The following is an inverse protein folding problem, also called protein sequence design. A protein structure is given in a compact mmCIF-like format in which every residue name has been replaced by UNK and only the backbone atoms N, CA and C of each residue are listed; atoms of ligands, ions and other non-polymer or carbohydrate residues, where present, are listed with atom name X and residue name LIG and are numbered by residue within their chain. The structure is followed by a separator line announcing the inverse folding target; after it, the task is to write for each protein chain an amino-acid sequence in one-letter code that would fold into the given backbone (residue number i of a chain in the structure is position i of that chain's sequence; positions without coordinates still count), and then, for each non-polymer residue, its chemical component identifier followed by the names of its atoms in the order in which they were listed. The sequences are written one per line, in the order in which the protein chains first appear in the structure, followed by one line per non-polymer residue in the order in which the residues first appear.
data_IF_202225424733
#
_entry.id   IF_202225424733
#
_cell.length_a   1.000
_cell.length_b   1.000
_cell.length_c   1.000
_cell.angle_alpha   90.00
_cell.angle_beta   90.00
_cell.angle_gamma   90.00
#
_symmetry.space_group_name_H-M   'P 1'
#
loop_
_entity.id
_entity.type
_entity.pdbx_description
1 polymer ?
#
# COMPACT_ATOMS: atom_id res chain seq x y z
N UNK A 1 14.50 -5.25 8.50
CA UNK A 1 15.30 -6.12 7.58
C UNK A 1 15.75 -5.68 6.36
N UNK A 2 16.54 -5.40 5.36
CA UNK A 2 17.20 -4.72 4.35
C UNK A 2 18.25 -5.61 3.22
N UNK A 3 17.66 -5.91 2.19
CA UNK A 3 18.00 -7.34 1.75
C UNK A 3 18.66 -6.86 0.42
N UNK A 4 19.71 -6.91 -0.25
CA UNK A 4 20.24 -6.82 -1.90
C UNK A 4 19.48 -7.95 -2.44
N UNK A 5 19.12 -8.15 -3.61
CA UNK A 5 18.24 -9.51 -4.03
C UNK A 5 18.78 -8.48 -5.91
N UNK A 6 19.35 -9.58 -6.87
CA UNK A 6 19.51 -9.88 -7.90
C UNK A 6 20.15 -7.85 -8.89
N UNK A 7 21.03 -7.95 -7.88
CA UNK A 7 21.28 -6.32 -8.04
C UNK A 7 21.24 -5.24 -7.50
N UNK A 8 20.21 -5.10 -7.33
CA UNK A 8 18.97 -4.21 -6.92
C UNK A 8 19.00 -4.40 -5.28
N UNK A 9 19.51 -2.48 -4.54
CA UNK A 9 19.61 -2.57 -3.09
C UNK A 9 18.41 -1.68 -2.67
N UNK A 10 17.45 -2.13 -1.63
CA UNK A 10 16.22 -0.91 -1.99
C UNK A 10 16.85 0.69 -1.53
N UNK A 11 16.06 1.49 -2.26
CA UNK A 11 16.39 2.50 -1.93
C UNK A 11 15.06 3.61 -1.23
N UNK A 12 16.03 3.21 0.09
CA UNK A 12 14.85 4.56 1.37
C UNK A 12 15.33 5.57 1.64
N UNK A 13 14.42 6.33 1.42
CA UNK A 13 14.20 8.07 2.03
C UNK A 13 14.52 8.67 3.40
N UNK A 14 15.42 9.06 3.70
CA UNK A 14 16.68 8.94 5.15
C UNK A 14 15.39 9.52 6.24
N UNK A 15 13.98 10.25 5.76
CA UNK A 15 12.55 10.79 6.35
C UNK A 15 11.53 9.49 6.64
N UNK A 16 12.04 8.14 6.27
CA UNK A 16 11.36 6.97 5.99
C UNK A 16 11.35 6.12 7.19
N UNK A 17 10.54 5.48 7.89
CA UNK A 17 10.72 4.69 9.19
C UNK A 17 10.32 3.16 8.71
N UNK A 18 11.38 2.66 8.54
CA UNK A 18 11.06 1.09 8.19
C UNK A 18 11.71 -0.02 10.11
N UNK A 19 10.61 -0.30 10.46
CA UNK A 19 10.99 -0.67 11.94
C UNK A 19 12.07 -2.47 11.20
N UNK A 20 12.24 -2.62 12.62
CA UNK A 20 13.28 -3.44 12.18
C UNK A 20 13.38 -4.71 11.74
N UNK A 21 12.05 -5.41 12.32
CA UNK A 21 10.92 -6.84 12.03
C UNK A 21 10.71 -6.61 10.58
N UNK A 22 10.54 -5.45 9.72
CA UNK A 22 10.32 -5.76 8.24
C UNK A 22 11.23 -5.97 7.20
N UNK A 23 11.11 -6.84 6.36
CA UNK A 23 11.71 -7.13 5.50
C UNK A 23 11.14 -6.42 4.32
N UNK A 24 12.34 -5.89 3.44
CA UNK A 24 12.34 -4.87 2.21
C UNK A 24 13.45 -5.83 1.70
N UNK A 25 13.20 -6.50 0.29
CA UNK A 25 14.15 -7.05 -0.96
C UNK A 25 13.85 -6.49 -2.08
N UNK A 26 15.29 -6.08 -2.48
CA UNK A 26 15.02 -6.09 -4.08
C UNK A 26 14.73 -5.08 -4.45
N UNK A 27 14.21 -4.74 -5.85
CA UNK A 27 13.86 -2.90 -6.56
C UNK A 27 13.00 -2.45 -5.95
N UNK A 28 13.15 -2.13 -4.63
CA UNK A 28 11.91 -1.72 -3.84
C UNK A 28 12.44 0.12 -3.68
N UNK A 29 11.71 1.11 -3.68
CA UNK A 29 12.24 2.61 -3.82
C UNK A 29 10.84 2.40 -2.52
N UNK A 30 11.40 3.60 -1.67
CA UNK A 30 10.79 4.15 -0.70
C UNK A 30 10.96 5.37 -0.50
N UNK A 31 9.55 6.36 -0.68
CA UNK A 31 9.73 7.97 -0.54
C UNK A 31 9.70 8.71 1.00
N UNK A 32 9.69 9.99 0.92
CA UNK A 32 10.13 10.46 2.27
C UNK A 32 8.67 10.22 3.09
N UNK A 33 8.52 10.45 4.41
CA UNK A 33 7.80 10.13 5.66
C UNK A 33 6.76 9.24 5.60
N UNK A 34 7.27 7.96 5.04
CA UNK A 34 6.95 6.30 4.73
C UNK A 34 6.49 5.72 5.92
N UNK A 35 5.74 5.11 6.46
CA UNK A 35 6.15 4.27 7.45
C UNK A 35 5.65 3.46 7.10
N UNK A 36 6.74 2.27 7.90
CA UNK A 36 6.48 0.73 7.32
C UNK A 36 6.82 0.19 8.99
N UNK A 37 5.61 -0.79 9.32
CA UNK A 37 4.92 -1.37 10.45
C UNK A 37 5.99 -2.76 10.67
N UNK A 38 6.17 -3.02 11.88
CA UNK A 38 6.96 -4.79 12.03
C UNK A 38 6.31 -5.83 11.72
N UNK A 39 6.83 -6.61 10.94
CA UNK A 39 6.57 -8.11 9.85
C UNK A 39 5.51 -6.72 8.87
N UNK A 40 5.99 -6.24 7.91
CA UNK A 40 6.24 -6.09 6.61
C UNK A 40 7.10 -6.54 5.48
N UNK A 41 6.02 -7.24 4.74
CA UNK A 41 6.97 -8.37 3.75
C UNK A 41 7.23 -7.70 2.47
N UNK A 42 8.14 -6.79 2.25
CA UNK A 42 7.79 -6.08 0.82
C UNK A 42 9.27 -6.41 -0.33
N UNK A 43 8.92 -7.38 -1.29
CA UNK A 43 9.68 -8.27 -2.28
C UNK A 43 9.55 -7.40 -3.58
N UNK A 44 10.38 -6.56 -4.02
CA UNK A 44 10.66 -6.12 -5.53
C UNK A 44 12.02 -7.72 -6.27
N UNK A 45 11.98 -8.36 -5.52
CA UNK A 45 12.92 -9.65 -6.22
C UNK A 45 12.38 -9.96 -7.76
N UNK A 46 11.02 -9.82 -7.85
CA UNK A 46 10.63 -10.14 -9.50
C UNK A 46 10.27 -9.08 -10.34
N UNK A 47 10.02 -8.30 -9.96
CA UNK A 47 9.59 -6.64 -10.26
C UNK A 47 9.91 -5.33 -9.60
N UNK A 48 9.27 -4.19 -9.74
CA UNK A 48 9.46 -3.11 -8.93
C UNK A 48 8.30 -2.94 -8.27
N UNK A 49 8.95 -2.59 -6.72
CA UNK A 49 8.00 -1.46 -6.19
C UNK A 49 8.25 -0.21 -5.73
N UNK A 50 7.22 0.69 -6.03
CA UNK A 50 7.03 1.94 -5.80
C UNK A 50 6.74 2.64 -4.49
N UNK A 51 6.96 2.91 -3.53
CA UNK A 51 6.18 3.44 -2.72
C UNK A 51 6.77 5.03 -2.24
N UNK A 52 5.80 5.65 -2.54
CA UNK A 52 5.47 7.22 -2.57
C UNK A 52 5.09 7.62 -1.56
N UNK A 53 5.76 9.63 -1.46
CA UNK A 53 5.90 10.14 -0.02
C UNK A 53 4.83 9.60 0.25
N UNK A 54 4.77 10.00 1.81
CA UNK A 54 3.55 9.66 3.06
C UNK A 54 2.92 8.45 3.42
N UNK A 55 3.43 7.38 2.82
CA UNK A 55 2.48 5.74 2.59
C UNK A 55 2.45 5.45 3.98
N UNK A 56 1.65 4.70 4.47
CA UNK A 56 1.77 3.78 5.35
C UNK A 56 1.29 2.05 5.02
N UNK A 57 2.38 1.21 5.75
CA UNK A 57 2.38 0.25 5.15
C UNK A 57 2.56 -0.54 6.62
N UNK A 58 1.08 -1.01 7.28
CA UNK A 58 1.00 -1.59 8.45
C UNK A 58 1.68 -2.68 9.15
N UNK A 59 1.47 -3.65 9.89
CA UNK A 59 2.41 -4.85 10.21
C UNK A 59 1.68 -5.95 9.76
N UNK A 60 2.37 -6.89 9.35
CA UNK A 60 2.33 -7.94 8.40
C UNK A 60 1.95 -8.06 7.33
N UNK A 61 1.58 -6.59 6.73
CA UNK A 61 1.64 -6.48 4.58
C UNK A 61 2.39 -7.02 4.07
N UNK A 62 2.30 -7.89 3.00
CA UNK A 62 2.47 -8.39 1.98
C UNK A 62 2.72 -7.50 1.09
N UNK A 63 3.53 -7.08 0.51
CA UNK A 63 3.42 -6.35 -1.38
C UNK A 63 5.23 -7.12 -2.27
N UNK A 64 3.91 -7.76 -3.03
CA UNK A 64 4.67 -8.12 -4.26
C UNK A 64 3.98 -8.59 -5.42
N UNK A 65 5.17 -8.45 -6.18
CA UNK A 65 4.61 -8.42 -7.78
C UNK A 65 5.30 -9.77 -8.99
N UNK A 66 4.66 -9.83 -10.10
CA UNK A 66 5.53 -11.11 -11.13
C UNK A 66 6.31 -10.27 -11.68
N UNK A 67 7.04 -10.77 -12.28
CA UNK A 67 8.26 -10.44 -13.51
C UNK A 67 7.42 -9.71 -14.57
N UNK A 68 8.56 -8.40 -14.45
CA UNK A 68 7.89 -7.43 -15.68
C UNK A 68 6.96 -5.93 -15.26
N UNK A 69 6.34 -6.97 -13.68
CA UNK A 69 5.43 -5.89 -13.74
C UNK A 69 5.56 -4.67 -12.16
N UNK A 70 5.06 -4.02 -12.25
CA UNK A 70 5.05 -2.97 -10.65
C UNK A 70 4.05 -2.99 -9.80
N UNK A 71 4.34 -2.52 -8.56
CA UNK A 71 3.16 -2.09 -7.79
C UNK A 71 3.41 -0.83 -7.35
N UNK A 72 2.99 0.05 -7.39
CA UNK A 72 2.79 1.17 -7.10
C UNK A 72 1.73 1.70 -5.89
N UNK A 73 2.24 2.09 -4.66
CA UNK A 73 1.51 2.84 -3.83
C UNK A 73 1.95 4.41 -4.03
N UNK A 74 1.03 4.94 -4.24
CA UNK A 74 0.56 6.86 -4.80
C UNK A 74 0.71 7.31 -3.40
N UNK A 75 1.10 8.61 -3.65
CA UNK A 75 1.26 9.35 -2.44
C UNK A 75 0.26 9.43 -1.34
N UNK A 76 0.48 9.25 0.52
CA UNK A 76 -0.59 8.97 1.23
C UNK A 76 -0.96 7.77 0.96
N UNK A 77 -1.20 6.95 0.31
CA UNK A 77 -1.83 5.31 0.27
C UNK A 77 -1.71 4.78 1.80
N UNK A 78 -2.76 4.50 2.46
CA UNK A 78 -2.73 3.36 3.43
C UNK A 78 -3.02 2.12 3.58
N UNK A 79 -1.94 1.52 4.06
CA UNK A 79 -2.22 -0.13 3.62
C UNK A 79 -2.25 -0.63 5.17
N UNK A 80 -3.63 -0.79 5.59
CA UNK A 80 -4.15 -1.47 6.68
C UNK A 80 -3.42 -3.15 7.16
N UNK A 81 -3.43 -3.22 8.20
CA UNK A 81 -2.66 -4.56 9.13
C UNK A 81 -2.93 -5.57 8.19
N UNK A 82 -1.96 -6.52 7.57
CA UNK A 82 -2.26 -7.97 6.89
C UNK A 82 -2.96 -7.70 5.58
N UNK A 83 -2.23 -6.92 5.28
CA UNK A 83 -3.21 -6.61 3.30
C UNK A 83 -2.30 -7.08 3.20
N UNK A 84 -2.63 -7.20 1.62
CA UNK A 84 -1.76 -8.27 0.93
C UNK A 84 -2.03 -7.12 -0.23
N UNK A 85 -1.16 -6.78 -1.15
CA UNK A 85 -0.97 -5.99 -2.32
C UNK A 85 -0.25 -6.75 -3.43
N UNK A 86 -0.37 -7.30 -4.46
CA UNK A 86 -0.06 -7.89 -5.44
C UNK A 86 -0.27 -7.24 -7.23
N UNK A 87 0.85 -6.93 -7.39
CA UNK A 87 1.39 -6.61 -9.18
C UNK A 87 0.31 -5.45 -9.63
N UNK A 88 -0.22 -4.66 -7.74
CA UNK A 88 -1.44 -3.58 -8.56
C UNK A 88 -1.17 -1.66 -8.00
N UNK A 89 -2.06 -1.14 -8.53
CA UNK A 89 -1.60 0.45 -8.27
C UNK A 89 -2.61 1.16 -7.29
N UNK A 90 -2.23 1.73 -6.25
CA UNK A 90 -3.01 2.30 -5.35
C UNK A 90 -3.51 3.84 -5.29
N UNK A 91 -4.06 4.29 -5.73
CA UNK A 91 -4.03 5.60 -6.16
C UNK A 91 -4.26 6.45 -4.88
N UNK A 92 -3.59 7.66 -4.71
CA UNK A 92 -3.49 8.77 -3.94
C UNK A 92 -4.51 9.09 -2.55
N UNK A 93 -3.74 8.88 -1.54
CA UNK A 93 -5.06 9.00 -0.59
C UNK A 93 -6.40 8.47 -0.40
N UNK A 94 -5.64 7.05 -0.54
CA UNK A 94 -6.43 6.16 -0.75
C UNK A 94 -6.18 4.63 0.55
N UNK A 95 -7.50 4.35 0.85
CA UNK A 95 -7.06 3.36 2.25
C UNK A 95 -7.38 1.69 1.78
N UNK A 96 -6.71 0.93 1.87
CA UNK A 96 -6.98 -0.59 2.04
C UNK A 96 -7.20 -1.40 3.11
N UNK A 97 -8.29 -1.30 3.68
CA UNK A 97 -8.72 -1.98 4.46
C UNK A 97 -7.85 -3.00 5.63
N UNK A 98 -8.10 -3.68 7.02
CA UNK A 98 -7.41 -4.90 7.37
C UNK A 98 -7.39 -5.97 6.47
N UNK A 99 -6.08 -7.28 6.20
CA UNK A 99 -6.14 -8.44 5.85
C UNK A 99 -7.19 -8.24 4.08
N UNK A 100 -6.94 -7.19 3.74
CA UNK A 100 -7.74 -7.13 1.90
C UNK A 100 -6.34 -7.80 1.12
N UNK A 101 -7.20 -8.26 0.05
CA UNK A 101 -6.43 -8.56 -1.12
C UNK A 101 -6.19 -8.06 -2.15
N UNK A 102 -5.29 -7.06 -2.60
CA UNK A 102 -5.60 -7.00 -4.15
C UNK A 102 -4.40 -7.23 -5.08
N UNK A 103 -5.15 -7.92 -5.93
CA UNK A 103 -4.82 -8.88 -6.99
C UNK A 103 -3.86 -8.20 -8.50
N UNK A 104 -3.35 -8.57 -9.36
CA UNK A 104 -2.35 -8.17 -10.08
C UNK A 104 -3.21 -7.31 -11.18
N UNK A 105 -3.13 -6.12 -11.78
CA UNK A 105 -3.17 -4.98 -12.72
C UNK A 105 -4.66 -4.54 -12.64
N UNK A 106 -4.71 -4.42 -10.66
CA UNK A 106 -5.62 -4.06 -10.40
C UNK A 106 -5.42 -2.87 -9.97
N UNK A 107 -6.47 -1.64 -10.31
CA UNK A 107 -6.11 -0.50 -10.37
C UNK A 107 -7.39 0.64 -8.87
N UNK A 108 -6.85 0.77 -8.15
CA UNK A 108 -7.84 1.55 -6.92
C UNK A 108 -7.60 2.85 -7.04
N UNK A 109 -8.69 3.24 -7.92
CA UNK A 109 -8.42 5.72 -7.74
C UNK A 109 -7.76 5.77 -6.70
N UNK A 110 -7.88 7.30 -6.73
CA UNK A 110 -7.87 8.06 -5.75
C UNK A 110 -8.69 8.67 -4.66
N UNK A 111 -8.48 8.38 -3.33
CA UNK A 111 -9.13 8.62 -2.31
C UNK A 111 -10.52 7.79 -2.09
N UNK A 112 -9.70 6.46 -2.74
CA UNK A 112 -11.13 5.24 -1.99
C UNK A 112 -10.76 4.53 -0.62
N UNK A 113 -11.92 4.18 -0.21
CA UNK A 113 -11.91 3.77 0.75
C UNK A 113 -12.20 2.26 0.91
N UNK A 114 -11.39 1.16 0.92
CA UNK A 114 -11.44 -0.30 0.68
C UNK A 114 -11.64 -0.75 2.43
N UNK A 115 -12.90 -1.34 2.36
CA UNK A 115 -12.98 -2.23 3.33
C UNK A 115 -12.42 -3.25 4.02
N UNK A 116 -12.24 -3.63 4.79
CA UNK A 116 -11.79 -4.54 5.75
C UNK A 116 -12.01 -5.91 5.11
N UNK A 117 -11.12 -6.83 5.01
CA UNK A 117 -11.40 -8.09 4.22
C UNK A 117 -11.96 -8.20 2.65
N UNK A 118 -11.66 -7.18 2.10
CA UNK A 118 -12.00 -7.16 1.11
C UNK A 118 -11.21 -8.21 -0.12
N UNK A 119 -11.90 -8.43 -1.31
CA UNK A 119 -11.34 -9.31 -2.18
C UNK A 119 -11.11 -8.44 -3.73
N UNK A 120 -10.15 -7.77 -3.34
CA UNK A 120 -10.39 -7.27 -5.71
C UNK A 120 -9.21 -7.70 -6.35
N UNK A 121 -10.16 -8.66 -6.96
CA UNK A 121 -9.71 -9.37 -8.04
C UNK A 121 -8.85 -8.08 -9.28
N UNK A 122 -7.87 -9.27 -9.92
CA UNK A 122 -6.90 -8.64 -10.78
C UNK A 122 -7.82 -8.08 -12.08
N UNK A 123 -7.02 -6.89 -12.46
CA UNK A 123 -7.39 -6.21 -13.51
C UNK A 123 -8.94 -5.54 -13.23
N UNK A 124 -9.32 -5.54 -12.21
CA UNK A 124 -10.34 -4.41 -11.74
C UNK A 124 -10.03 -2.97 -11.69
N UNK A 125 -10.41 -2.24 -11.93
CA UNK A 125 -10.49 -0.63 -12.11
C UNK A 125 -11.39 -0.25 -11.37
N UNK A 126 -11.31 0.76 -10.22
CA UNK A 126 -12.07 1.55 -9.27
C UNK A 126 -11.79 2.62 -9.47
N UNK A 127 -12.89 3.77 -10.19
CA UNK A 127 -12.79 4.85 -10.21
C UNK A 127 -12.14 5.62 -8.81
N UNK A 128 -11.97 6.91 -8.70
CA UNK A 128 -11.58 7.68 -7.72
C UNK A 128 -13.01 7.95 -6.64
N UNK A 129 -12.67 8.10 -5.44
CA UNK A 129 -13.60 8.39 -4.58
C UNK A 129 -14.60 7.49 -4.01
N UNK A 130 -14.23 5.91 -4.39
CA UNK A 130 -15.49 5.37 -3.78
C UNK A 130 -14.90 4.24 -2.67
N UNK A 131 -16.37 3.95 -2.08
CA UNK A 131 -16.08 2.74 -0.71
C UNK A 131 -16.25 1.51 -1.49
N UNK A 132 -15.38 0.84 -1.28
CA UNK A 132 -15.48 -0.70 -1.93
C UNK A 132 -15.44 -1.64 -0.50
N UNK A 133 -16.48 -2.68 -0.75
CA UNK A 133 -16.44 -3.74 0.34
C UNK A 133 -16.50 -4.81 -0.44
N UNK A 134 -16.49 -6.31 0.26
CA UNK A 134 -16.79 -7.19 0.09
C UNK A 134 -15.71 -8.73 -0.85
N UNK A 135 -16.31 -9.83 -0.32
CA UNK A 135 -15.67 -10.65 -1.32
C UNK A 135 -16.17 -11.27 -1.93
N UNK A 136 -16.64 -11.61 -3.40
CA UNK A 136 -15.50 -10.54 -4.20
C UNK A 136 -15.83 -9.11 -3.79
N UNK A 137 -14.93 -7.94 -4.33
CA UNK A 137 -15.24 -6.69 -4.34
C UNK A 137 -16.71 -6.23 -5.36
N UNK A 138 -17.51 -5.22 -4.19
CA UNK A 138 -17.90 -4.37 -5.00
C UNK A 138 -18.11 -2.86 -4.70
N UNK A 139 -18.22 -2.26 -6.13
CA UNK A 139 -18.09 -0.44 -5.30
C UNK A 139 -19.39 -0.18 -4.72
N UNK A 140 -19.60 0.15 -3.61
CA UNK A 140 -20.27 0.85 -2.97
C UNK A 140 -21.29 1.36 -2.69
N UNK A 141 -20.89 2.39 -2.87
CA UNK A 141 -21.03 4.14 -3.06
C UNK A 141 -20.19 4.61 -3.09
N UNK A 142 -20.29 6.35 -3.85
CA UNK A 142 -19.32 6.87 -3.16
C UNK A 142 -18.90 7.51 -1.86
N UNK A 143 -18.11 8.19 -1.54
CA UNK A 143 -17.24 8.11 -0.10
C UNK A 143 -17.66 10.04 -0.12
N UNK A 144 -17.55 10.14 0.97
CA UNK A 144 -17.91 11.95 1.49
C UNK A 144 -16.24 12.58 1.72
N UNK A 145 -16.89 13.77 1.74
CA UNK A 145 -15.78 14.83 2.31
C UNK A 145 -15.24 14.46 3.89
N UNK A 146 -15.57 14.44 4.46
CA UNK A 146 -15.82 13.88 5.96
C UNK A 146 -15.13 12.34 5.93
N UNK A 147 -15.55 11.39 5.18
CA UNK A 147 -14.84 10.52 5.17
C UNK A 147 -13.10 10.25 5.11
N UNK A 148 -12.70 11.06 3.86
CA UNK A 148 -12.23 11.46 3.30
C UNK A 148 -10.99 12.43 4.28
N UNK A 149 -11.18 13.38 5.11
CA UNK A 149 -10.85 13.90 5.79
C UNK A 149 -10.50 12.82 7.00
N UNK A 150 -11.66 11.97 7.78
CA UNK A 150 -11.03 10.69 9.09
C UNK A 150 -10.05 10.31 8.09
N UNK A 151 -10.10 9.60 7.07
CA UNK A 151 -9.24 8.75 6.80
C UNK A 151 -7.44 9.28 6.47
N UNK A 152 -7.78 11.08 5.98
CA UNK A 152 -6.46 11.54 6.18
C UNK A 152 -5.74 12.05 7.07
N UNK A 153 -6.79 11.92 8.28
CA UNK A 153 -6.27 12.21 9.74
C UNK A 153 -5.50 10.56 9.56
N UNK A 154 -6.10 9.87 10.08
CA UNK A 154 -5.26 8.56 10.36
C UNK A 154 -3.95 8.38 10.24
N UNK A 155 -4.12 8.85 8.35
CA UNK A 155 -2.51 8.54 7.52
C UNK A 155 -1.55 9.37 8.18
N UNK A 156 -1.87 10.86 8.52
CA UNK A 156 -1.33 11.42 9.49
C UNK A 156 -0.37 10.89 10.73
N UNK A 157 -1.71 10.56 11.37
CA UNK A 157 -1.18 9.55 12.75
C UNK A 157 0.41 8.72 12.62
N UNK A 158 0.30 7.85 12.09
CA UNK A 158 1.24 7.16 11.11
C UNK A 158 2.44 7.90 10.65
N UNK A 159 2.44 8.96 10.06
CA UNK A 159 3.56 9.72 9.76
C UNK A 159 4.07 10.32 10.80
N UNK A 160 3.53 10.63 11.72
CA UNK A 160 3.86 11.07 12.95
C UNK A 160 4.31 9.88 14.11
N UNK A 161 3.73 9.10 14.00
CA UNK A 161 4.32 7.91 14.89
C UNK A 161 5.62 7.40 15.28
N UNK A 162 6.49 7.54 14.42
CA UNK A 162 8.29 7.59 14.82
C UNK A 162 8.92 8.27 15.22
N UNK A 163 8.29 9.58 15.52
CA UNK A 163 8.94 10.83 15.97
C UNK A 163 9.12 11.01 17.18
#
# INVERSE_FOLDING_TARGET
MIYKFNGYTPMIHESAFVHELAAVTGNVIIGEKVYIGPGAAIRGDWGEIIINNGCNIQENCTIHVFPGKSVVLEKDAHIGHGAVIHGATIGRNTLIGMNSVVMDSAVVGNECIVGALCFIKGEMQIPDRKLVVGNPAIIKRDISDEMIEWKSGGTKIYQELPK
#
